data_IF_640207170801
#
_entry.id   IF_640207170801
#
_cell.length_a   1.000
_cell.length_b   1.000
_cell.length_c   1.000
_cell.angle_alpha   90.00
_cell.angle_beta   90.00
_cell.angle_gamma   90.00
#
_symmetry.space_group_name_H-M   'P 1'
#
loop_
_entity.id
_entity.type
_entity.pdbx_description
1 polymer ?
#
# COMPACT_ATOMS: atom_id res chain seq x y z
N UNK A 1 14.23 11.63 -7.35
CA UNK A 1 14.69 11.32 -8.63
C UNK A 1 13.44 11.44 -9.40
N UNK A 2 13.25 11.03 -10.80
CA UNK A 2 12.82 11.73 -11.50
C UNK A 2 11.70 10.21 -11.42
N UNK A 3 10.47 10.16 -12.08
CA UNK A 3 9.72 9.01 -12.28
C UNK A 3 9.40 7.85 -11.15
N UNK A 4 9.89 8.57 -9.68
CA UNK A 4 9.67 7.83 -8.36
C UNK A 4 8.13 7.86 -7.91
N UNK A 5 7.07 7.08 -7.82
CA UNK A 5 6.07 6.90 -7.10
C UNK A 5 6.43 5.91 -5.77
N UNK A 6 5.51 6.82 -4.59
CA UNK A 6 5.15 5.91 -3.43
C UNK A 6 3.72 5.92 -3.35
N UNK A 7 3.01 4.08 -3.06
CA UNK A 7 2.22 3.38 -2.58
C UNK A 7 1.74 3.57 -1.32
N UNK A 8 1.31 4.17 -0.38
CA UNK A 8 0.60 4.41 0.61
C UNK A 8 -0.23 3.13 1.10
N UNK A 9 -0.14 2.13 1.55
CA UNK A 9 -1.26 0.90 1.37
C UNK A 9 -1.57 0.59 2.84
N UNK A 10 -3.13 1.14 2.92
CA UNK A 10 -3.70 0.53 4.00
C UNK A 10 -4.05 -0.45 4.57
N UNK A 11 -3.73 -1.24 5.03
CA UNK A 11 -4.40 -3.18 4.83
C UNK A 11 -4.37 -3.73 6.05
N UNK A 12 -5.15 -4.70 6.21
CA UNK A 12 -4.75 -5.47 7.22
C UNK A 12 -5.08 -7.44 7.33
N UNK A 13 -4.39 -8.38 8.09
CA UNK A 13 -4.33 -9.49 7.99
C UNK A 13 -5.91 -10.20 8.07
N UNK A 14 -6.42 -9.32 8.69
CA UNK A 14 -8.15 -10.01 7.98
C UNK A 14 -8.40 -9.37 7.26
N UNK A 15 -8.45 -8.34 6.56
CA UNK A 15 -9.05 -7.88 5.11
C UNK A 15 -9.10 -8.34 4.10
N UNK A 16 -10.29 -9.46 3.77
CA UNK A 16 -9.95 -10.47 2.75
C UNK A 16 -9.40 -9.98 1.45
N UNK A 17 -10.35 -8.55 0.56
CA UNK A 17 -9.46 -8.06 -0.48
C UNK A 17 -8.52 -7.39 -0.38
N UNK A 18 -8.07 -6.72 0.33
CA UNK A 18 -6.80 -6.52 0.73
C UNK A 18 -5.45 -7.59 0.94
N UNK A 19 -5.74 -8.91 1.08
CA UNK A 19 -4.93 -10.02 0.83
C UNK A 19 -5.29 -10.43 -0.58
N UNK A 20 -5.70 -10.19 -1.76
CA UNK A 20 -6.28 -10.61 -2.79
C UNK A 20 -5.96 -9.53 -3.71
N UNK A 21 -5.26 -8.04 -3.19
CA UNK A 21 -4.66 -7.29 -4.13
C UNK A 21 -3.18 -7.33 -3.82
N UNK A 22 -2.66 -8.07 -3.03
CA UNK A 22 -1.07 -8.32 -2.91
C UNK A 22 -0.56 -8.99 -4.13
N UNK A 23 -0.67 -9.85 -4.72
CA UNK A 23 -0.43 -10.51 -5.77
C UNK A 23 0.17 -9.49 -7.19
N UNK A 24 -1.26 -8.41 -7.10
CA UNK A 24 -1.15 -7.21 -8.46
C UNK A 24 -0.45 -6.50 -7.93
N UNK A 25 -0.02 -5.84 -6.90
CA UNK A 25 0.99 -5.16 -5.84
C UNK A 25 1.96 -5.25 -6.53
N UNK A 26 2.45 -7.08 -5.77
CA UNK A 26 4.03 -7.71 -6.12
C UNK A 26 4.58 -7.51 -7.16
N UNK A 27 3.32 -8.00 -8.73
CA UNK A 27 3.80 -7.57 -9.91
C UNK A 27 4.26 -6.37 -10.33
N UNK A 28 3.51 -4.94 -9.80
CA UNK A 28 3.73 -3.97 -9.89
C UNK A 28 5.23 -3.81 -9.56
N UNK A 29 5.11 -4.44 -8.21
CA UNK A 29 6.69 -3.77 -7.50
C UNK A 29 7.93 -3.93 -8.39
N UNK A 30 7.45 -5.29 -8.80
CA UNK A 30 8.75 -6.06 -9.74
C UNK A 30 8.60 -5.36 -11.01
N UNK A 31 7.86 -5.05 -11.50
CA UNK A 31 8.19 -4.21 -12.88
C UNK A 31 8.95 -3.15 -13.18
N UNK A 32 8.56 -2.65 -11.60
CA UNK A 32 9.47 -0.65 -11.65
C UNK A 32 9.81 -0.94 -10.05
N UNK A 33 10.97 -1.69 -10.06
CA UNK A 33 11.76 -2.35 -8.60
C UNK A 33 12.53 -0.79 -8.09
N UNK A 34 12.78 0.50 -8.98
CA UNK A 34 13.65 1.35 -8.81
C UNK A 34 12.94 2.78 -8.46
N UNK A 35 11.67 2.30 -9.03
CA UNK A 35 10.95 3.53 -9.17
C UNK A 35 9.31 3.58 -8.73
N UNK A 36 8.56 2.80 -8.20
CA UNK A 36 7.67 1.96 -7.59
C UNK A 36 7.80 1.64 -6.55
N UNK A 37 7.45 2.51 -4.74
CA UNK A 37 7.65 1.85 -3.89
C UNK A 37 6.58 1.48 -3.00
N UNK A 38 6.40 0.52 -2.29
CA UNK A 38 5.40 0.49 -1.79
C UNK A 38 5.07 0.44 -0.12
N UNK A 39 4.63 0.99 0.34
CA UNK A 39 5.20 1.41 1.97
C UNK A 39 3.28 1.38 2.24
N UNK A 40 3.29 -0.49 3.51
CA UNK A 40 2.56 -0.94 3.63
C UNK A 40 2.21 -0.56 4.82
N UNK A 41 0.71 -0.12 5.85
CA UNK A 41 0.62 0.34 6.87
C UNK A 41 -0.66 -0.42 7.55
N UNK A 42 -0.15 -0.92 8.45
CA UNK A 42 -1.48 -2.07 8.96
C UNK A 42 -1.96 -1.81 10.18
N UNK A 43 -3.03 -2.00 9.69
CA UNK A 43 -4.48 -1.48 10.96
C UNK A 43 -4.67 -2.71 11.86
N UNK A 44 -4.00 -3.66 12.14
CA UNK A 44 -4.08 -4.98 12.55
C UNK A 44 -3.77 -4.49 14.26
N UNK A 45 -4.39 -5.22 15.15
CA UNK A 45 -4.23 -5.18 16.79
C UNK A 45 -3.36 -6.57 17.24
N UNK A 46 -2.94 -7.18 16.66
CA UNK A 46 -2.35 -8.41 16.77
C UNK A 46 -1.35 -8.77 16.13
N UNK A 47 0.04 -8.50 16.72
CA UNK A 47 1.30 -8.15 15.88
C UNK A 47 1.51 -9.98 15.31
N UNK A 48 1.15 -11.16 15.87
CA UNK A 48 1.47 -12.21 15.04
C UNK A 48 0.95 -12.57 14.01
N UNK A 49 -0.50 -11.81 13.99
CA UNK A 49 -1.20 -12.22 12.74
C UNK A 49 -1.05 -11.09 11.45
N UNK A 50 -0.15 -10.06 11.84
CA UNK A 50 0.21 -9.17 11.18
C UNK A 50 1.49 -9.63 10.41
N UNK A 51 2.63 -10.05 11.35
CA UNK A 51 3.87 -10.51 10.55
C UNK A 51 3.54 -11.67 9.86
N UNK A 52 2.90 -12.99 10.51
CA UNK A 52 2.24 -13.82 9.79
C UNK A 52 1.64 -13.68 8.45
N UNK A 53 0.91 -12.70 7.81
CA UNK A 53 0.24 -12.08 7.06
C UNK A 53 1.31 -11.66 6.35
N UNK A 54 2.21 -10.81 6.39
CA UNK A 54 3.81 -10.36 5.76
C UNK A 54 4.29 -11.19 4.99
N UNK A 55 4.79 -12.52 6.24
CA UNK A 55 5.38 -13.83 5.56
C UNK A 55 4.99 -14.66 4.69
N UNK A 56 3.24 -14.98 4.66
CA UNK A 56 2.84 -15.45 4.08
C UNK A 56 2.68 -14.85 2.50
N UNK A 57 2.59 -13.86 2.36
CA UNK A 57 2.08 -13.14 1.33
C UNK A 57 3.40 -12.31 0.78
N UNK A 58 4.33 -13.09 0.91
CA UNK A 58 6.16 -12.39 0.77
C UNK A 58 6.44 -11.09 0.20
N UNK A 59 5.77 -10.17 1.37
CA UNK A 59 5.70 -8.66 0.69
C UNK A 59 7.29 -8.49 1.16
N UNK A 60 7.76 -7.83 -0.23
CA UNK A 60 9.03 -7.61 0.73
C UNK A 60 9.67 -5.77 0.83
N UNK A 61 8.46 -5.41 0.49
CA UNK A 61 8.39 -3.55 1.10
C UNK A 61 8.21 -3.42 2.50
N UNK A 62 8.38 -2.19 3.03
CA UNK A 62 8.17 -1.71 4.04
C UNK A 62 7.09 -1.65 4.37
N UNK A 63 7.15 -2.21 5.76
CA UNK A 63 5.28 -2.64 6.48
C UNK A 63 5.30 -2.21 7.94
N UNK A 64 4.40 -1.27 8.03
CA UNK A 64 4.88 -0.89 9.72
C UNK A 64 2.98 -0.62 10.27
N UNK A 65 2.74 -0.80 11.68
CA UNK A 65 1.79 -0.76 12.18
C UNK A 65 1.85 -0.25 13.66
N UNK A 66 1.27 0.72 14.03
CA UNK A 66 1.23 0.61 15.87
C UNK A 66 0.48 -0.30 16.55
N UNK A 67 -0.67 -0.95 15.73
CA UNK A 67 -1.01 -2.16 16.48
C UNK A 67 -2.35 -1.86 17.26
N UNK A 68 -2.97 -0.57 16.87
CA UNK A 68 -4.35 -0.15 17.48
C UNK A 68 -5.40 0.16 16.76
N UNK A 69 -5.28 -0.41 15.47
CA UNK A 69 -6.31 -0.31 14.56
C UNK A 69 -7.17 0.88 14.44
N UNK A 70 -8.66 0.92 14.45
CA UNK A 70 -9.35 2.40 14.29
C UNK A 70 -8.78 3.36 15.73
N UNK A 71 -7.95 3.09 15.98
CA UNK A 71 -7.57 4.00 17.57
C UNK A 71 -6.38 4.50 17.10
N UNK A 72 -5.60 4.09 15.98
CA UNK A 72 -4.73 4.46 15.96
C UNK A 72 -4.59 5.99 15.02
N UNK A 73 -3.54 7.07 15.39
CA UNK A 73 -3.57 8.35 15.04
C UNK A 73 -3.38 8.61 13.48
N UNK A 74 -2.96 7.69 13.09
CA UNK A 74 -3.08 7.30 11.55
C UNK A 74 -4.53 7.59 10.64
N UNK A 75 -5.59 7.10 11.47
CA UNK A 75 -6.76 7.12 10.88
C UNK A 75 -7.29 8.12 10.52
N UNK A 76 -7.26 9.57 11.92
CA UNK A 76 -7.79 10.78 11.69
C UNK A 76 -6.53 11.76 10.75
N UNK A 77 -5.23 11.08 10.58
CA UNK A 77 -4.35 11.65 9.66
C UNK A 77 -4.75 11.37 8.53
N UNK A 78 -5.35 10.39 7.97
CA UNK A 78 -5.42 10.17 6.30
C UNK A 78 -7.18 10.15 6.32
N UNK A 79 -7.84 10.13 7.27
CA UNK A 79 -9.36 9.83 7.19
C UNK A 79 -9.59 8.91 6.91
N UNK A 80 -9.08 8.17 7.53
CA UNK A 80 -9.72 6.40 7.13
C UNK A 80 -10.59 6.28 7.73
N UNK A 81 -11.53 4.93 6.56
CA UNK A 81 -12.71 5.02 6.91
C UNK A 81 -12.80 3.92 6.93
N UNK A 82 -12.16 3.13 5.80
CA UNK A 82 -12.22 1.32 5.54
C UNK A 82 -10.48 1.05 5.15
N UNK A 83 -10.21 -0.24 5.02
CA UNK A 83 -9.32 -0.88 4.36
C UNK A 83 -9.78 -1.61 3.22
N UNK A 84 -9.86 -1.92 2.26
CA UNK A 84 -8.22 -1.47 1.52
C UNK A 84 -8.32 -0.08 1.06
N UNK A 85 -7.42 0.68 1.12
CA UNK A 85 -7.43 2.09 1.05
C UNK A 85 -5.87 2.42 0.66
N UNK A 86 -5.14 3.70 -0.02
CA UNK A 86 -4.10 3.36 -0.49
C UNK A 86 -3.71 4.88 -1.47
N UNK A 87 -3.13 5.54 -1.48
CA UNK A 87 -2.51 6.84 -1.91
C UNK A 87 -1.29 6.59 -2.77
N UNK A 88 -1.59 7.08 -3.96
CA UNK A 88 -0.49 6.96 -4.88
C UNK A 88 0.15 8.52 -5.15
N UNK A 89 1.44 8.46 -4.47
CA UNK A 89 2.46 10.27 -3.91
C UNK A 89 3.66 10.07 -4.72
N UNK A 90 3.36 11.31 -5.49
CA UNK A 90 4.97 11.50 -6.60
C UNK A 90 5.88 11.69 -5.75
N UNK A 91 7.42 11.98 -5.87
CA UNK A 91 8.89 12.45 -5.46
C UNK A 91 8.71 13.96 -4.73
N UNK A 92 7.55 14.65 -4.81
CA UNK A 92 7.32 16.15 -4.08
C UNK A 92 6.58 15.59 -3.01
N UNK A 93 5.81 14.61 -2.86
CA UNK A 93 4.87 14.77 -1.88
C UNK A 93 3.71 15.11 -1.76
N UNK A 94 3.29 14.75 -3.25
CA UNK A 94 1.96 15.24 -3.93
C UNK A 94 0.88 14.17 -3.95
N UNK A 95 -0.39 13.85 -3.49
CA UNK A 95 -0.84 12.97 -3.95
C UNK A 95 -1.39 13.04 -5.47
N UNK A 96 -1.05 11.62 -5.85
CA UNK A 96 -1.62 11.56 -7.44
C UNK A 96 -2.96 11.12 -7.74
N UNK A 97 -3.17 10.12 -6.93
CA UNK A 97 -4.66 9.45 -6.89
C UNK A 97 -5.00 8.94 -5.44
N UNK A 98 -6.01 9.01 -4.91
CA UNK A 98 -6.33 7.81 -3.49
C UNK A 98 -7.49 6.85 -3.62
N UNK A 99 -7.23 6.26 -3.17
CA UNK A 99 -8.04 4.58 -3.51
C UNK A 99 -7.88 4.17 -4.87
N UNK A 100 -7.09 4.08 -5.28
CA UNK A 100 -6.77 3.26 -6.40
C UNK A 100 -6.47 2.07 -6.49
N UNK A 101 -7.15 0.77 -7.22
CA UNK A 101 -6.64 -0.46 -7.12
C UNK A 101 -6.82 -1.35 -8.70
N UNK A 102 -6.56 -2.22 -8.56
CA UNK A 102 -6.56 -3.55 -9.61
C UNK A 102 -6.12 -2.74 -10.96
N UNK A 103 -6.88 -2.75 -12.57
CA UNK A 103 -6.45 -2.41 -13.57
C UNK A 103 -6.53 -1.02 -13.70
N UNK A 104 -7.27 0.02 -13.33
CA UNK A 104 -7.05 1.25 -12.66
C UNK A 104 -5.68 2.00 -12.24
N UNK A 105 -5.41 1.17 -11.10
CA UNK A 105 -3.77 1.56 -10.81
C UNK A 105 -2.70 1.18 -11.76
N UNK A 106 -3.00 -0.28 -12.20
CA UNK A 106 -1.89 -0.04 -13.09
C UNK A 106 -1.46 0.26 -13.90
N UNK A 107 -2.45 0.67 -14.81
CA UNK A 107 -2.48 1.65 -15.89
C UNK A 107 -2.35 3.00 -15.64
N UNK A 108 -2.37 3.45 -14.61
CA UNK A 108 -1.74 4.70 -13.85
C UNK A 108 -0.09 4.94 -13.77
N UNK A 109 0.23 3.46 -12.89
CA UNK A 109 2.03 3.41 -13.02
C UNK A 109 2.32 3.14 -14.09
N UNK A 110 1.96 2.79 -15.11
CA UNK A 110 2.49 2.37 -16.52
C UNK A 110 2.33 4.17 -16.94
N UNK A 111 1.20 4.40 -16.97
CA UNK A 111 1.66 5.59 -17.67
C UNK A 111 2.66 6.58 -17.16
N UNK A 112 2.73 6.90 -15.45
CA UNK A 112 3.59 7.51 -15.31
C UNK A 112 4.91 7.61 -15.23
N UNK A 113 5.02 6.25 -15.59
CA UNK A 113 6.67 5.63 -15.08
C UNK A 113 7.61 5.23 -16.36
N UNK A 114 6.44 5.01 -17.38
CA UNK A 114 7.08 4.74 -18.96
C UNK A 114 7.02 5.81 -19.69
N UNK A 115 6.98 7.20 -18.98
CA UNK A 115 7.12 8.54 -19.93
C UNK A 115 8.34 8.98 -20.12
#
# INVERSE_FOLDING_TARGET
FRGALVLVDFWASWCGPCIKEQPALLKLHNAYPEKLFIYGVSMDTKKPLWTGAIAKGKLPWTNVSDLKYWSSPVVSAYMLQSVPLNFLIDKNGIILAKNIHGKALEDMVNSLLTK
#
